data_IF_400991263352
#
_entry.id   IF_400991263352
#
_cell.length_a   1.000
_cell.length_b   1.000
_cell.length_c   1.000
_cell.angle_alpha   90.00
_cell.angle_beta   90.00
_cell.angle_gamma   90.00
#
_symmetry.space_group_name_H-M   'P 1'
#
loop_
_entity.id
_entity.type
_entity.pdbx_description
1 polymer ?
#
# COMPACT_ATOMS: atom_id res chain seq x y z
N UNK A 1 0.09 -7.61 -28.34
CA UNK A 1 0.54 -8.29 -26.94
C UNK A 1 -0.81 -8.25 -26.42
N UNK A 2 -1.06 -9.49 -25.92
CA UNK A 2 -1.87 -9.61 -25.51
C UNK A 2 -2.44 -9.20 -23.71
N UNK A 3 -2.86 -8.40 -23.62
CA UNK A 3 -3.09 -7.96 -22.23
C UNK A 3 -4.64 -9.08 -21.82
N UNK A 4 -3.66 -9.78 -20.88
CA UNK A 4 -5.03 -10.54 -19.89
C UNK A 4 -5.91 -9.92 -19.19
N UNK A 5 -6.97 -8.58 -19.59
CA UNK A 5 -7.93 -8.96 -18.96
C UNK A 5 -8.64 -9.61 -18.41
N UNK A 6 -7.61 -10.09 -16.95
CA UNK A 6 -8.50 -10.86 -15.70
C UNK A 6 -9.68 -9.45 -15.29
N UNK A 7 -10.87 -10.07 -16.15
CA UNK A 7 -12.25 -9.49 -15.41
C UNK A 7 -11.83 -9.62 -13.63
N UNK A 8 -11.85 -8.46 -13.59
CA UNK A 8 -11.54 -8.13 -11.51
C UNK A 8 -13.46 -8.40 -11.56
N UNK A 9 -13.74 -8.84 -10.41
CA UNK A 9 -14.31 -9.14 -9.92
C UNK A 9 -15.64 -8.25 -10.29
N UNK A 10 -17.13 -8.31 -10.21
CA UNK A 10 -17.75 -7.40 -10.49
C UNK A 10 -18.40 -6.38 -9.74
N UNK A 11 -17.97 -6.69 -8.50
CA UNK A 11 -18.45 -5.77 -6.92
C UNK A 11 -17.42 -4.97 -7.00
N UNK A 12 -16.23 -4.73 -7.97
CA UNK A 12 -15.07 -4.17 -7.35
C UNK A 12 -14.71 -3.26 -8.36
N UNK A 13 -14.75 -1.79 -8.30
CA UNK A 13 -14.34 -0.70 -8.84
C UNK A 13 -12.67 -0.46 -8.83
N UNK A 14 -12.27 -0.23 -9.99
CA UNK A 14 -10.75 0.59 -10.14
C UNK A 14 -10.75 2.19 -10.22
N UNK A 15 -9.96 2.55 -9.62
CA UNK A 15 -10.25 4.15 -10.06
C UNK A 15 -8.03 3.63 -9.82
N UNK A 16 -7.63 4.11 -11.65
CA UNK A 16 -6.31 4.49 -11.18
C UNK A 16 -6.26 5.56 -11.55
N UNK A 17 -5.12 6.16 -10.85
CA UNK A 17 -4.49 8.04 -10.52
C UNK A 17 -2.63 7.66 -11.05
N UNK A 18 -2.93 8.55 -12.35
CA UNK A 18 -1.16 8.50 -12.82
C UNK A 18 -1.08 9.32 -13.04
N UNK A 19 -0.09 9.28 -13.47
CA UNK A 19 1.50 10.33 -14.23
C UNK A 19 2.29 11.08 -12.41
N UNK A 20 2.61 10.51 -11.92
CA UNK A 20 3.47 10.41 -10.44
C UNK A 20 4.57 10.67 -10.63
N UNK A 21 5.75 11.50 -10.32
CA UNK A 21 7.04 11.38 -9.95
C UNK A 21 7.50 11.86 -8.71
N UNK A 22 7.76 11.07 -8.25
CA UNK A 22 8.39 11.36 -6.03
C UNK A 22 9.42 12.44 -6.29
N UNK A 23 9.62 12.32 -7.43
CA UNK A 23 11.26 13.62 -7.78
C UNK A 23 10.53 14.79 -8.06
N UNK A 24 8.95 14.76 -8.57
CA UNK A 24 8.97 16.10 -8.44
C UNK A 24 7.98 16.88 -7.25
N UNK A 25 8.38 17.73 -6.97
CA UNK A 25 7.77 18.34 -5.55
C UNK A 25 6.31 18.50 -5.47
N UNK A 26 5.67 18.93 -6.17
CA UNK A 26 3.92 19.08 -7.23
C UNK A 26 3.33 18.05 -6.89
N UNK A 27 4.01 16.71 -7.70
CA UNK A 27 3.44 15.73 -7.30
C UNK A 27 3.32 15.09 -5.88
N UNK A 28 4.55 14.97 -5.44
CA UNK A 28 4.06 15.00 -3.78
C UNK A 28 3.43 15.27 -2.83
N UNK A 29 2.99 16.65 -3.38
CA UNK A 29 1.52 17.72 -3.08
C UNK A 29 0.52 17.04 -3.37
N UNK A 30 0.59 16.70 -4.60
CA UNK A 30 -0.70 16.09 -4.70
C UNK A 30 -0.86 14.59 -4.26
N UNK A 31 -0.25 13.87 -4.10
CA UNK A 31 -0.66 12.52 -3.45
C UNK A 31 -0.34 12.85 -2.02
N UNK A 32 0.37 13.15 -1.40
CA UNK A 32 -0.36 13.79 0.15
C UNK A 32 -1.21 14.53 0.23
N UNK A 33 -1.83 15.48 -0.61
CA UNK A 33 -3.46 15.37 -0.79
C UNK A 33 -4.48 14.20 -0.63
N UNK A 34 -4.06 13.49 -1.82
CA UNK A 34 -4.57 12.31 -1.69
C UNK A 34 -4.79 11.11 -0.82
N UNK A 35 -3.79 11.50 -0.15
CA UNK A 35 -3.64 10.16 0.89
C UNK A 35 -4.35 11.22 2.66
N UNK A 36 -4.66 12.82 2.68
CA UNK A 36 -4.85 13.09 3.67
C UNK A 36 -7.07 12.89 3.37
N UNK A 37 -7.09 12.75 1.91
CA UNK A 37 -8.77 12.39 1.73
C UNK A 37 -9.04 11.40 1.81
N UNK A 38 -8.38 10.30 1.91
CA UNK A 38 -8.24 9.15 2.42
C UNK A 38 -8.47 8.53 3.40
N UNK A 39 -7.15 9.29 4.31
CA UNK A 39 -6.88 8.65 5.59
C UNK A 39 -6.93 9.57 6.57
N UNK A 40 -7.80 9.63 7.60
CA UNK A 40 -7.77 10.83 8.46
C UNK A 40 -6.64 10.17 9.90
N UNK A 41 -6.33 10.97 10.18
CA UNK A 41 -5.03 10.79 11.53
C UNK A 41 -5.56 10.42 12.97
N UNK A 42 -6.56 9.73 13.00
CA UNK A 42 -7.02 8.43 13.69
C UNK A 42 -7.25 6.97 13.34
N UNK A 43 -7.42 6.74 11.60
CA UNK A 43 -7.24 5.48 11.28
C UNK A 43 -5.54 4.77 11.39
N UNK A 44 -5.34 3.29 11.51
CA UNK A 44 -4.35 2.28 11.31
C UNK A 44 -4.71 2.04 9.75
N UNK A 45 -3.20 1.58 9.17
CA UNK A 45 -3.23 1.38 7.90
C UNK A 45 -2.68 0.07 8.23
N UNK A 46 -2.78 -1.16 7.31
CA UNK A 46 -2.49 -2.04 7.52
C UNK A 46 -1.71 -2.13 5.79
N UNK A 47 -0.57 -3.02 5.50
CA UNK A 47 0.04 -3.23 4.35
C UNK A 47 0.64 -4.21 4.00
N UNK A 48 0.86 -4.54 3.28
CA UNK A 48 1.95 -5.89 1.84
C UNK A 48 2.43 -5.53 1.49
N UNK A 49 3.67 -5.45 1.43
CA UNK A 49 5.15 -5.29 1.15
C UNK A 49 5.65 -6.31 0.34
N UNK A 50 6.41 -6.32 -0.82
CA UNK A 50 7.03 -6.94 -1.59
C UNK A 50 8.50 -6.67 -2.24
N UNK A 51 9.66 -6.73 -1.37
CA UNK A 51 10.78 -6.33 -2.03
C UNK A 51 11.38 -7.13 -2.58
N UNK A 52 11.58 -6.97 -4.45
CA UNK A 52 12.50 -7.75 -5.14
C UNK A 52 14.00 -6.99 -5.08
N UNK A 53 14.50 -7.62 -6.03
CA UNK A 53 15.95 -7.03 -6.53
C UNK A 53 15.88 -5.63 -6.83
N UNK A 54 17.41 -4.92 -6.96
CA UNK A 54 17.29 -3.26 -6.75
C UNK A 54 17.38 -2.59 -8.04
N UNK A 55 16.49 -1.38 -8.39
CA UNK A 55 16.36 -0.34 -9.15
C UNK A 55 17.20 0.79 -8.92
N UNK A 56 17.20 1.05 -7.42
CA UNK A 56 17.60 1.66 -6.74
C UNK A 56 19.29 1.86 -6.07
N UNK A 57 20.04 3.52 -5.62
CA UNK A 57 20.90 3.06 -5.52
C UNK A 57 21.37 2.13 -3.95
N UNK A 58 22.28 1.51 -3.94
CA UNK A 58 22.43 0.97 -2.55
C UNK A 58 23.02 1.45 -1.13
N UNK A 59 23.42 3.05 -1.18
CA UNK A 59 23.62 3.96 0.19
C UNK A 59 21.80 4.31 0.07
N UNK A 60 21.44 4.75 -0.76
CA UNK A 60 20.00 5.50 -0.73
C UNK A 60 18.55 4.17 -0.04
N UNK A 61 18.98 3.18 -0.49
CA UNK A 61 17.89 2.01 -0.20
C UNK A 61 18.50 1.75 1.66
N UNK A 62 20.27 1.51 1.63
CA UNK A 62 20.31 1.57 3.19
C UNK A 62 19.22 2.30 4.03
N UNK A 63 19.44 3.79 3.86
CA UNK A 63 18.77 5.14 4.33
C UNK A 63 17.58 4.68 4.54
N UNK A 64 17.06 4.68 3.39
CA UNK A 64 15.45 3.93 3.64
C UNK A 64 14.56 2.86 4.48
N UNK A 65 15.57 1.82 4.23
CA UNK A 65 15.76 0.54 5.41
C UNK A 65 15.57 1.48 6.85
N UNK A 66 16.32 1.89 7.02
CA UNK A 66 16.40 2.50 8.43
C UNK A 66 15.38 3.62 9.48
N UNK A 67 15.06 4.42 7.94
CA UNK A 67 13.79 5.27 8.24
C UNK A 67 12.41 4.74 8.19
N UNK A 68 12.29 3.41 7.44
CA UNK A 68 10.98 2.67 7.46
C UNK A 68 10.82 1.69 8.60
N UNK A 69 12.02 1.18 9.47
CA UNK A 69 11.73 0.52 10.55
C UNK A 69 11.44 1.11 11.65
N UNK A 70 12.32 2.61 11.38
CA UNK A 70 11.83 3.33 12.70
C UNK A 70 10.83 3.69 12.72
N UNK A 71 10.13 4.67 11.80
CA UNK A 71 8.75 4.93 11.48
C UNK A 71 7.68 3.34 12.34
N UNK A 72 7.95 2.43 12.02
CA UNK A 72 7.60 1.29 12.28
C UNK A 72 7.49 0.90 13.93
N UNK A 73 8.83 1.21 14.32
CA UNK A 73 9.11 0.88 15.77
C UNK A 73 8.08 2.19 16.28
N UNK A 74 8.12 3.13 15.93
CA UNK A 74 7.37 4.51 16.65
C UNK A 74 6.10 4.32 16.47
N UNK A 75 5.29 4.34 15.50
CA UNK A 75 4.31 4.12 15.26
C UNK A 75 3.11 3.43 14.39
N UNK A 76 3.91 1.78 14.90
CA UNK A 76 2.89 0.47 14.54
C UNK A 76 3.55 -0.83 14.71
N UNK A 77 3.74 -1.35 13.63
CA UNK A 77 4.40 -2.92 13.69
C UNK A 77 4.97 -3.13 12.51
N UNK A 78 5.78 -4.15 12.14
CA UNK A 78 6.28 -4.92 10.93
C UNK A 78 6.64 -5.92 11.10
N UNK A 79 6.40 -7.02 10.41
CA UNK A 79 6.77 -8.09 10.39
C UNK A 79 7.15 -8.91 8.83
N UNK A 80 8.26 -9.54 9.20
CA UNK A 80 8.70 -10.71 7.60
C UNK A 80 7.96 -11.69 7.65
N UNK A 81 7.15 -12.17 6.55
CA UNK A 81 6.55 -13.25 6.48
C UNK A 81 7.33 -14.38 5.64
N UNK A 82 8.01 -13.92 4.42
CA UNK A 82 8.74 -14.81 3.84
C UNK A 82 9.76 -13.98 3.22
N UNK A 83 11.30 -14.35 3.67
CA UNK A 83 12.37 -14.33 3.38
C UNK A 83 12.98 -14.80 2.33
N UNK A 84 13.37 -14.82 1.02
CA UNK A 84 14.29 -15.88 0.49
C UNK A 84 15.29 -15.39 1.00
N UNK A 85 15.91 -13.90 0.83
CA UNK A 85 17.25 -13.32 1.25
C UNK A 85 16.91 -11.83 1.63
N UNK A 86 18.23 -11.28 1.97
CA UNK A 86 18.01 -9.85 2.68
C UNK A 86 17.46 -8.73 2.00
N UNK A 87 17.63 -8.97 0.31
CA UNK A 87 17.04 -8.10 -0.17
C UNK A 87 15.72 -8.55 -1.14
N UNK A 88 15.21 -9.87 -0.93
CA UNK A 88 13.97 -10.40 -1.40
C UNK A 88 12.78 -11.24 -0.29
N UNK A 89 11.77 -10.53 0.25
CA UNK A 89 11.16 -10.77 1.13
C UNK A 89 9.72 -10.18 0.70
N UNK A 90 8.41 -10.90 1.40
CA UNK A 90 7.35 -10.62 1.82
C UNK A 90 7.22 -9.91 2.86
N UNK A 91 6.46 -9.17 3.15
CA UNK A 91 6.53 -8.28 4.78
C UNK A 91 4.77 -7.40 4.57
N UNK A 92 4.62 -7.61 6.16
CA UNK A 92 3.17 -6.56 6.63
C UNK A 92 3.87 -5.91 7.77
N UNK A 93 3.00 -4.92 7.64
CA UNK A 93 3.05 -3.96 8.59
C UNK A 93 2.00 -3.18 8.92
N UNK A 94 1.56 -2.74 10.57
CA UNK A 94 0.71 -1.71 10.94
C UNK A 94 1.20 -0.57 11.07
N UNK A 95 0.55 0.91 10.55
CA UNK A 95 0.83 2.12 11.23
C UNK A 95 -0.23 2.77 12.15
N UNK A 96 -0.17 3.69 12.96
CA UNK A 96 -1.41 4.63 13.23
C UNK A 96 -1.01 5.97 12.16
N UNK A 97 -1.62 6.36 11.88
CA UNK A 97 -1.77 7.98 10.95
C UNK A 97 -1.69 9.07 11.63
N UNK A 98 -0.14 9.87 11.01
CA UNK A 98 -0.23 11.46 11.67
C UNK A 98 0.68 12.25 10.77
N UNK A 99 0.73 13.05 11.08
CA UNK A 99 1.58 13.48 10.62
C UNK A 99 2.37 13.48 9.86
N UNK A 100 3.29 13.01 10.75
CA UNK A 100 4.59 12.25 10.33
C UNK A 100 4.78 11.02 9.71
N UNK A 101 3.34 10.02 9.72
CA UNK A 101 3.21 8.73 8.84
C UNK A 101 3.08 9.11 7.24
N UNK A 102 2.95 10.50 7.15
CA UNK A 102 2.33 10.82 5.68
C UNK A 102 3.81 10.56 4.64
N UNK A 103 4.89 11.50 4.85
CA UNK A 103 6.37 11.21 4.79
C UNK A 103 6.68 9.75 4.45
N UNK A 104 6.34 8.86 5.82
CA UNK A 104 6.89 7.18 5.50
C UNK A 104 6.19 6.80 4.10
N UNK A 105 4.98 7.44 3.52
CA UNK A 105 3.98 6.75 2.57
C UNK A 105 4.67 6.53 1.54
N UNK A 106 5.98 8.02 1.21
CA UNK A 106 6.68 8.40 0.09
C UNK A 106 8.01 7.34 0.25
N UNK A 107 8.70 6.84 1.46
CA UNK A 107 9.81 6.32 1.90
C UNK A 107 9.62 4.63 1.67
N UNK A 108 8.64 4.33 2.09
CA UNK A 108 7.59 2.89 1.29
C UNK A 108 7.64 2.72 0.23
N UNK A 109 6.68 3.61 -1.06
CA UNK A 109 6.82 3.94 -2.23
C UNK A 109 8.34 3.77 -2.96
N UNK A 110 8.92 4.30 -2.65
CA UNK A 110 10.25 4.20 -2.88
C UNK A 110 11.21 2.78 -3.05
N UNK A 111 10.95 2.53 -1.91
CA UNK A 111 11.71 1.49 -1.28
C UNK A 111 11.29 0.40 -1.49
N UNK A 112 9.92 -0.62 -1.60
CA UNK A 112 9.65 -1.88 -1.73
C UNK A 112 8.79 -1.71 -3.41
N UNK A 113 9.51 -2.89 -3.94
CA UNK A 113 8.62 -3.58 -5.44
C UNK A 113 7.46 -2.98 -5.71
N UNK A 114 6.52 -3.61 -4.31
CA UNK A 114 4.78 -3.34 -4.58
C UNK A 114 4.93 -3.17 -3.30
N UNK A 115 3.97 -2.36 -3.18
CA UNK A 115 3.18 -1.67 -1.84
C UNK A 115 1.42 -1.89 -1.93
N UNK A 116 0.64 -2.64 -1.13
CA UNK A 116 -0.87 -2.74 -0.74
C UNK A 116 -1.20 -2.05 0.53
N UNK A 117 -2.18 -1.33 0.56
CA UNK A 117 -2.45 -0.48 2.32
C UNK A 117 -3.66 -0.16 2.05
N UNK A 118 -4.20 -0.08 3.19
CA UNK A 118 -5.77 -0.22 3.80
C UNK A 118 -5.69 0.47 5.19
N UNK A 119 -7.08 0.70 5.30
CA UNK A 119 -7.54 0.75 6.79
C UNK A 119 -8.61 -0.49 7.10
N UNK A 120 -8.39 -1.13 7.95
CA UNK A 120 -9.13 -2.59 8.29
C UNK A 120 -10.39 -1.84 8.35
N UNK A 121 -11.34 -2.92 8.54
CA UNK A 121 -12.98 -3.04 9.07
C UNK A 121 -12.61 -3.48 10.47
N UNK A 122 -13.31 -3.11 11.30
CA UNK A 122 -13.26 -2.94 13.27
C UNK A 122 -12.62 -4.58 13.44
N UNK A 123 -13.61 -5.37 12.56
CA UNK A 123 -13.02 -7.14 12.70
C UNK A 123 -12.37 -7.67 12.43
N UNK A 124 -11.51 -7.01 11.73
CA UNK A 124 -10.18 -7.01 11.06
C UNK A 124 -8.85 -6.65 11.77
N UNK A 125 -8.50 -7.74 12.83
CA UNK A 125 -7.17 -7.04 13.44
C UNK A 125 -6.20 -7.41 12.62
N UNK A 126 -4.94 -7.46 12.80
CA UNK A 126 -3.34 -7.75 12.35
C UNK A 126 -2.72 -8.90 12.09
N UNK A 127 -3.37 -9.59 13.34
CA UNK A 127 -3.35 -11.18 12.95
C UNK A 127 -4.01 -11.75 12.10
N UNK A 128 -5.35 -11.29 12.12
CA UNK A 128 -6.46 -12.03 11.29
C UNK A 128 -5.59 -11.54 9.96
N UNK A 129 -5.15 -10.14 9.74
CA UNK A 129 -4.24 -9.85 8.18
C UNK A 129 -3.20 -10.67 7.75
N UNK A 130 -2.52 -10.86 9.36
CA UNK A 130 -1.52 -11.72 8.99
C UNK A 130 -1.40 -13.42 8.41
N UNK A 131 -2.71 -13.83 9.21
CA UNK A 131 -2.88 -15.02 8.77
C UNK A 131 -3.53 -15.03 7.16
N UNK A 132 -4.16 -13.75 6.82
CA UNK A 132 -4.92 -13.91 5.27
C UNK A 132 -3.78 -13.91 4.61
N UNK A 133 -2.75 -12.82 4.74
CA UNK A 133 -1.61 -13.11 3.93
C UNK A 133 -1.06 -14.13 3.80
N UNK A 134 -0.94 -15.21 4.93
CA UNK A 134 -0.09 -16.42 4.66
C UNK A 134 -1.06 -17.24 4.01
N UNK A 135 -2.23 -17.48 4.32
CA UNK A 135 -3.07 -18.25 3.35
C UNK A 135 -3.35 -17.58 1.91
N UNK A 136 -2.80 -16.75 1.79
CA UNK A 136 -3.43 -15.74 0.20
C UNK A 136 -2.12 -15.89 -0.14
N UNK A 137 -1.15 -15.80 0.22
CA UNK A 137 0.76 -15.91 -0.27
C UNK A 137 0.64 -14.71 -1.04
N UNK A 138 0.01 -14.13 -0.40
CA UNK A 138 0.01 -12.44 -1.66
C UNK A 138 -0.32 -12.28 -2.62
N UNK A 139 -0.85 -13.03 -3.10
CA UNK A 139 -1.69 -13.03 -4.62
C UNK A 139 -3.03 -13.04 -4.69
N UNK A 140 -3.21 -11.78 -4.30
CA UNK A 140 -4.67 -11.09 -3.77
C UNK A 140 -4.93 -10.33 -4.72
N UNK A 141 -4.78 -10.48 -6.58
CA UNK A 141 -5.14 -9.38 -6.98
C UNK A 141 -5.79 -8.38 -7.31
N UNK A 142 -5.67 -6.97 -7.14
CA UNK A 142 -6.63 -6.17 -7.27
C UNK A 142 -7.09 -5.94 -5.94
N UNK A 143 -6.70 -6.92 -5.02
CA UNK A 143 -7.27 -7.08 -3.32
C UNK A 143 -8.79 -7.38 -3.21
N UNK A 144 -9.52 -8.31 -4.36
CA UNK A 144 -10.51 -8.60 -4.42
C UNK A 144 -11.25 -9.66 -3.31
N UNK A 145 -9.84 -10.64 -2.45
CA UNK A 145 -10.50 -11.27 -1.86
C UNK A 145 -10.55 -10.18 -0.13
N UNK A 146 -9.51 -9.74 -0.13
CA UNK A 146 -9.77 -8.50 0.85
C UNK A 146 -11.13 -7.60 0.57
N UNK A 147 -11.42 -7.52 0.17
CA UNK A 147 -12.75 -6.47 -0.70
C UNK A 147 -14.41 -7.33 -0.31
N UNK A 148 -14.28 -7.67 -1.18
CA UNK A 148 -14.96 -9.24 -1.29
C UNK A 148 -15.66 -9.81 0.41
N UNK A 149 -14.66 -10.09 1.52
CA UNK A 149 -14.77 -10.62 2.58
C UNK A 149 -14.89 -9.56 3.42
N UNK A 150 -15.31 -7.93 2.75
CA UNK A 150 -15.51 -6.75 3.64
C UNK A 150 -14.61 -6.49 4.90
N UNK A 151 -13.01 -7.23 4.57
CA UNK A 151 -12.12 -7.04 5.58
C UNK A 151 -11.54 -5.16 5.36
N UNK A 152 -11.94 -4.61 4.45
CA UNK A 152 -11.44 -3.32 4.07
C UNK A 152 -12.94 -2.99 3.13
N UNK A 153 -13.18 -1.46 3.18
CA UNK A 153 -13.90 -0.77 1.68
C UNK A 153 -13.16 -0.21 1.02
N UNK A 154 -11.98 0.27 1.13
CA UNK A 154 -11.53 0.44 0.07
C UNK A 154 -10.10 -0.05 0.17
N UNK A 155 -9.20 -0.21 -0.91
CA UNK A 155 -7.11 -0.16 -1.00
C UNK A 155 -6.71 0.33 -1.99
N UNK A 156 -5.41 0.14 -1.47
CA UNK A 156 -4.66 1.21 -2.42
C UNK A 156 -3.30 0.38 -2.65
N UNK A 157 -2.99 0.19 -3.94
CA UNK A 157 -1.95 -0.61 -4.64
C UNK A 157 -0.95 0.38 -5.28
N UNK A 158 0.29 0.36 -5.15
CA UNK A 158 1.40 1.21 -5.59
C UNK A 158 1.06 0.19 -7.18
N UNK A 159 0.90 1.02 -8.20
CA UNK A 159 1.29 0.75 -9.67
C UNK A 159 2.82 -0.11 -9.81
N UNK A 160 2.79 -0.91 -10.94
CA UNK A 160 4.08 -1.44 -11.22
C UNK A 160 5.23 0.19 -12.37
N UNK A 161 5.90 0.22 -11.57
CA UNK A 161 7.19 1.34 -11.58
C UNK A 161 6.93 2.40 -10.50
N UNK A 162 5.65 2.42 -9.86
CA UNK A 162 5.46 3.42 -8.88
C UNK A 162 5.34 5.26 -9.15
N UNK A 163 4.50 5.34 -10.82
CA UNK A 163 4.14 6.36 -10.64
C UNK A 163 2.70 6.56 -10.92
N UNK A 164 2.05 5.18 -10.76
CA UNK A 164 0.16 5.26 -10.66
C UNK A 164 0.41 4.90 -9.07
N UNK A 165 -1.02 4.79 -9.06
CA UNK A 165 -1.62 4.53 -7.19
C UNK A 165 -2.96 3.77 -7.81
N UNK A 166 -3.41 2.70 -7.91
CA UNK A 166 -4.63 2.22 -8.14
C UNK A 166 -5.51 2.00 -6.89
N UNK A 167 -6.74 2.07 -6.69
CA UNK A 167 -7.53 2.66 -5.61
C UNK A 167 -8.70 1.22 -6.31
N UNK A 168 -8.23 -0.14 -5.72
CA UNK A 168 -9.99 -0.66 -5.20
C UNK A 168 -10.66 -0.56 -4.37
N UNK A 169 -11.83 -0.79 -4.59
CA UNK A 169 -12.84 -0.02 -4.02
C UNK A 169 -14.24 -1.37 -4.39
N UNK A 170 -14.78 -1.38 -3.23
CA UNK A 170 -16.42 -2.36 -3.59
C UNK A 170 -17.68 -1.17 -3.77
N UNK A 171 -18.45 -2.02 -5.03
CA UNK A 171 -19.35 -1.17 -5.80
C UNK A 171 -20.19 -0.45 -4.57
N UNK A 172 -20.60 -0.82 -3.56
CA UNK A 172 -20.85 0.10 -2.40
C UNK A 172 -20.60 0.82 -1.73
N UNK A 173 -19.73 1.06 -1.61
CA UNK A 173 -18.86 1.66 -1.45
C UNK A 173 -18.61 3.34 -2.19
N UNK A 174 -18.68 4.50 -0.81
CA UNK A 174 -18.37 5.99 -2.11
C UNK A 174 -17.13 6.42 -2.21
N UNK A 175 -15.82 6.50 -2.59
CA UNK A 175 -14.47 6.79 -2.31
C UNK A 175 -14.86 8.32 -2.08
N UNK A 176 -14.41 9.19 -1.37
CA UNK A 176 -14.34 10.14 -0.81
C UNK A 176 -14.13 11.49 -2.30
N UNK A 177 -14.27 12.56 -2.54
CA UNK A 177 -13.68 13.21 -3.60
C UNK A 177 -12.04 13.69 -3.35
N UNK A 178 -11.42 13.25 -4.90
CA UNK A 178 -9.85 13.35 -4.58
C UNK A 178 -9.55 14.22 -5.59
N UNK A 179 -8.35 14.70 -5.23
CA UNK A 179 -7.96 16.17 -5.77
C UNK A 179 -7.23 15.82 -6.75
N UNK A 180 -7.35 15.63 -7.70
CA UNK A 180 -7.21 14.59 -9.03
C UNK A 180 -6.53 15.64 -10.06
N UNK A 181 -7.13 16.60 -9.73
CA UNK A 181 -5.95 17.98 -11.01
C UNK A 181 -5.10 18.84 -10.14
#
# INVERSE_FOLDING_TARGET
MEINNSVLNKDINLLSIEDFDLDIFEDLIRLKRIYKCLFSDSNTLFFAFRREENLTDKKELKKLKVRILESFKDYGEYIILKELDSSRFDSVGRININDHTYNFLFDVWKYFYSCTFFIPTEKFNFFDYITFQKKNRFHDIGNEKLLINHYANFSCIKGLGGDNLIISYRNDFKLPDLPIR
#
